data_IF_912120427859
#
_entry.id   IF_912120427859
#
_cell.length_a   1.000
_cell.length_b   1.000
_cell.length_c   1.000
_cell.angle_alpha   90.00
_cell.angle_beta   90.00
_cell.angle_gamma   90.00
#
_symmetry.space_group_name_H-M   'P 1'
#
loop_
_entity.id
_entity.type
_entity.pdbx_description
1 polymer ?
#
# COMPACT_ATOMS: atom_id res chain seq x y z
N UNK A 1 -8.68 -4.78 18.56
CA UNK A 1 -9.05 -3.54 17.58
C UNK A 1 -9.98 -4.07 16.83
N UNK A 2 -10.71 -3.33 15.98
CA UNK A 2 -11.74 -2.95 14.68
C UNK A 2 -12.14 -4.76 14.37
N UNK A 3 -10.62 -5.38 13.56
CA UNK A 3 -11.00 -6.25 12.68
C UNK A 3 -11.47 -7.68 13.99
N UNK A 4 -10.88 -7.09 15.23
CA UNK A 4 -10.80 -9.06 16.23
C UNK A 4 -12.68 -8.68 16.42
N UNK A 5 -13.51 -8.10 16.40
CA UNK A 5 -14.56 -7.66 16.41
C UNK A 5 -15.54 -7.69 15.58
N UNK A 6 -15.07 -7.48 14.61
CA UNK A 6 -15.82 -7.78 13.12
C UNK A 6 -15.55 -9.34 12.30
N UNK A 7 -14.57 -9.98 12.58
CA UNK A 7 -14.26 -10.98 11.79
C UNK A 7 -14.95 -12.40 11.58
N UNK A 8 -15.96 -12.39 12.28
CA UNK A 8 -16.66 -13.54 12.27
C UNK A 8 -18.18 -12.80 11.28
N UNK A 9 -18.24 -11.73 10.84
CA UNK A 9 -19.26 -11.37 9.97
C UNK A 9 -19.08 -12.35 8.89
N UNK A 10 -20.16 -12.21 7.87
CA UNK A 10 -20.56 -13.65 7.04
C UNK A 10 -20.16 -12.73 5.40
N UNK A 11 -19.97 -11.57 6.19
CA UNK A 11 -19.72 -10.08 4.96
C UNK A 11 -18.70 -9.36 4.45
N UNK A 12 -17.51 -10.32 5.71
CA UNK A 12 -16.08 -9.92 5.85
C UNK A 12 -15.42 -10.75 5.10
N UNK A 13 -14.11 -10.94 4.53
CA UNK A 13 -13.00 -11.83 4.05
C UNK A 13 -11.88 -11.14 4.37
N UNK A 14 -11.30 -11.66 5.35
CA UNK A 14 -9.69 -11.15 5.87
C UNK A 14 -8.55 -12.02 5.29
N UNK A 15 -7.69 -11.46 4.64
CA UNK A 15 -6.73 -12.44 3.96
C UNK A 15 -5.51 -11.71 4.45
N UNK A 16 -4.68 -13.03 5.23
CA UNK A 16 -3.64 -12.34 5.66
C UNK A 16 -1.96 -12.39 4.91
N UNK A 17 -1.00 -12.76 5.21
CA UNK A 17 0.35 -12.93 3.95
C UNK A 17 0.18 -12.79 2.56
N UNK A 18 -0.98 -11.54 2.67
CA UNK A 18 -1.35 -11.62 1.04
C UNK A 18 -1.04 -9.96 0.39
N UNK A 19 0.60 -9.64 0.14
CA UNK A 19 0.67 -8.78 -0.34
C UNK A 19 1.04 -8.34 -1.94
N UNK A 20 -0.25 -6.94 -1.71
CA UNK A 20 -0.79 -6.85 -2.85
C UNK A 20 0.43 -6.22 -3.42
N UNK A 21 -0.09 -6.57 -5.08
CA UNK A 21 1.30 -6.31 -5.91
C UNK A 21 0.91 -4.98 -6.58
N UNK A 22 -0.57 -4.92 -7.31
CA UNK A 22 -0.87 -3.69 -7.75
C UNK A 22 -2.65 -3.82 -8.00
N UNK A 23 -3.13 -3.12 -8.68
CA UNK A 23 -4.43 -2.68 -8.78
C UNK A 23 -4.87 -3.30 -10.21
N UNK A 24 -5.36 -3.67 -10.33
CA UNK A 24 -6.50 -4.12 -11.90
C UNK A 24 -7.30 -2.93 -12.59
N UNK A 25 -6.48 -2.45 -13.88
CA UNK A 25 -7.54 -1.12 -14.27
C UNK A 25 -8.54 -1.95 -15.70
N UNK A 26 -9.86 -1.28 -15.80
CA UNK A 26 -10.64 -1.51 -17.59
C UNK A 26 -10.44 -0.05 -17.35
N UNK A 27 -10.24 0.20 -18.44
CA UNK A 27 -9.56 1.62 -18.69
C UNK A 27 -8.97 2.61 -17.56
N UNK A 28 -9.83 3.61 -17.09
CA UNK A 28 -9.73 4.14 -15.85
C UNK A 28 -10.38 3.72 -14.52
N UNK A 29 -11.34 2.55 -15.04
CA UNK A 29 -12.14 2.03 -13.73
C UNK A 29 -11.15 0.80 -13.00
N UNK A 30 -10.47 0.99 -11.68
CA UNK A 30 -10.70 -0.16 -10.73
C UNK A 30 -11.53 -1.40 -10.83
N UNK A 31 -10.86 -2.75 -11.10
CA UNK A 31 -11.77 -3.47 -11.13
C UNK A 31 -11.08 -4.81 -10.22
N UNK A 32 -9.69 -4.61 -9.81
CA UNK A 32 -9.74 -5.29 -8.74
C UNK A 32 -7.98 -5.09 -8.28
N UNK A 33 -7.50 -6.47 -7.69
CA UNK A 33 -6.39 -6.59 -6.99
C UNK A 33 -5.52 -7.62 -7.40
N UNK A 34 -4.25 -7.79 -7.56
CA UNK A 34 -3.73 -8.40 -7.35
C UNK A 34 -2.28 -8.88 -6.73
N UNK A 35 -2.00 -10.14 -5.58
CA UNK A 35 -1.38 -10.19 -4.62
C UNK A 35 -0.57 -11.49 -4.84
N UNK A 36 0.27 -11.46 -4.17
CA UNK A 36 1.27 -12.51 -3.62
C UNK A 36 0.96 -13.44 -2.62
N UNK A 37 0.92 -14.43 -2.51
CA UNK A 37 0.05 -15.25 -1.04
C UNK A 37 1.40 -15.73 -0.16
N UNK A 38 1.63 -15.65 1.15
CA UNK A 38 3.38 -16.67 1.75
C UNK A 38 4.07 -16.26 0.47
N UNK A 39 4.93 -17.33 0.24
CA UNK A 39 5.79 -17.30 -0.54
C UNK A 39 5.77 -17.74 -2.19
N UNK A 40 4.52 -17.66 -2.51
CA UNK A 40 3.89 -17.58 -3.74
C UNK A 40 4.64 -17.06 -4.17
N UNK A 41 5.00 -17.27 -5.77
CA UNK A 41 5.04 -16.49 -6.70
C UNK A 41 4.26 -16.20 -7.85
N UNK A 42 2.99 -17.03 -7.76
CA UNK A 42 2.09 -16.92 -8.76
C UNK A 42 1.42 -16.49 -8.04
N UNK A 43 0.91 -14.98 -8.45
CA UNK A 43 -0.27 -14.37 -8.49
C UNK A 43 -1.73 -14.59 -7.91
N UNK A 44 -2.36 -14.36 -7.09
CA UNK A 44 -3.74 -14.28 -6.62
C UNK A 44 -4.49 -13.46 -6.90
N UNK A 45 -5.80 -12.98 -7.05
CA UNK A 45 -6.95 -11.87 -8.19
C UNK A 45 -7.92 -11.87 -7.36
N UNK A 46 -8.66 -11.15 -6.75
CA UNK A 46 -9.71 -10.87 -6.66
C UNK A 46 -10.56 -9.53 -7.25
N UNK A 47 -12.04 -9.82 -7.85
CA UNK A 47 -12.34 -8.72 -8.35
C UNK A 47 -12.95 -7.75 -7.46
N UNK A 48 -13.68 -6.55 -7.65
CA UNK A 48 -14.53 -5.62 -6.84
C UNK A 48 -15.45 -4.71 -8.32
N UNK A 49 -16.86 -5.18 -7.86
CA UNK A 49 -17.75 -4.37 -7.99
C UNK A 49 -18.28 -3.30 -7.90
N UNK A 50 -17.05 -2.18 -7.02
CA UNK A 50 -17.99 -0.82 -6.60
C UNK A 50 -16.29 -0.32 -6.76
N UNK A 51 -15.59 -0.83 -5.71
CA UNK A 51 -14.60 0.08 -5.42
C UNK A 51 -13.37 -0.69 -5.20
N UNK A 52 -12.09 -0.02 -4.84
CA UNK A 52 -10.83 -0.55 -4.54
C UNK A 52 -10.82 0.50 -3.42
N UNK A 53 -10.32 -0.09 -2.30
CA UNK A 53 -9.70 1.09 -1.70
C UNK A 53 -8.13 0.81 -0.78
N UNK A 54 -7.37 1.76 -0.83
CA UNK A 54 -5.99 1.76 -1.26
C UNK A 54 -5.55 2.09 0.04
N UNK A 55 -5.04 1.24 1.44
CA UNK A 55 -4.87 1.55 2.54
C UNK A 55 -3.53 1.22 2.88
N UNK A 56 -2.50 1.54 2.15
CA UNK A 56 -1.38 0.59 2.26
C UNK A 56 -0.37 1.20 3.03
N UNK A 57 -0.75 2.68 3.84
CA UNK A 57 -0.32 4.06 4.18
C UNK A 57 0.94 4.59 3.19
N UNK A 58 1.48 5.64 3.80
CA UNK A 58 2.22 6.60 2.84
C UNK A 58 3.02 6.20 2.26
N UNK A 59 3.89 4.87 2.43
CA UNK A 59 4.93 4.33 1.62
C UNK A 59 4.68 3.15 0.50
N UNK A 60 3.74 2.56 0.72
CA UNK A 60 3.35 0.95 -0.28
C UNK A 60 2.49 2.39 -0.94
N UNK A 61 1.45 2.62 -0.42
CA UNK A 61 0.01 3.21 -1.22
C UNK A 61 0.89 3.76 -2.76
N UNK A 62 1.40 4.79 -2.33
CA UNK A 62 2.00 5.44 -3.69
C UNK A 62 3.07 4.24 -4.75
N UNK A 63 3.92 3.43 -4.71
CA UNK A 63 4.06 2.43 -4.87
C UNK A 63 3.25 1.94 -5.39
N UNK A 64 2.17 1.04 -5.05
CA UNK A 64 1.59 0.04 -5.70
C UNK A 64 0.53 1.33 -6.08
N UNK A 65 -0.11 2.39 -6.58
CA UNK A 65 -0.33 2.99 -7.65
C UNK A 65 0.95 3.11 -8.53
N UNK A 66 1.62 3.83 -8.76
CA UNK A 66 3.03 3.23 -9.71
C UNK A 66 2.74 2.26 -10.54
N UNK A 67 2.89 1.03 -9.82
CA UNK A 67 3.38 -0.08 -10.33
C UNK A 67 1.78 -0.32 -11.11
N UNK A 68 1.01 -0.11 -10.63
CA UNK A 68 -0.61 0.15 -11.33
C UNK A 68 -1.01 0.78 -12.73
N UNK A 69 0.08 1.46 -12.93
CA UNK A 69 -0.01 2.60 -14.54
C UNK A 69 0.13 4.04 -13.59
N UNK A 70 -0.01 4.31 -12.65
CA UNK A 70 -0.95 5.05 -12.09
C UNK A 70 0.29 6.16 -11.69
N UNK A 71 0.83 7.61 -11.90
CA UNK A 71 2.24 8.16 -11.57
C UNK A 71 2.55 8.92 -12.43
N UNK A 72 3.71 9.30 -12.14
CA UNK A 72 4.53 10.24 -13.24
C UNK A 72 4.64 9.31 -14.58
N UNK A 73 4.38 9.65 -15.70
CA UNK A 73 4.43 9.32 -16.88
C UNK A 73 6.00 8.78 -17.09
N UNK A 74 6.77 9.87 -17.25
CA UNK A 74 8.31 9.79 -17.23
C UNK A 74 9.22 8.29 -16.68
N UNK A 75 8.89 8.26 -15.04
CA UNK A 75 8.87 7.81 -14.12
C UNK A 75 8.35 6.26 -14.39
N UNK A 76 7.11 5.89 -15.00
CA UNK A 76 6.68 4.79 -15.35
C UNK A 76 7.36 4.20 -16.51
N UNK A 77 7.33 4.92 -17.84
CA UNK A 77 8.09 4.91 -19.28
C UNK A 77 9.62 4.21 -18.40
N UNK A 78 10.27 4.44 -17.56
CA UNK A 78 11.30 4.22 -16.80
C UNK A 78 11.38 2.90 -16.72
N UNK A 79 10.41 2.25 -16.06
CA UNK A 79 10.23 1.19 -15.76
C UNK A 79 8.78 0.13 -16.48
N UNK A 80 9.07 0.41 -18.18
CA UNK A 80 8.14 -0.42 -18.80
C UNK A 80 6.79 -0.76 -18.06
N UNK A 81 6.20 0.28 -17.41
CA UNK A 81 5.07 0.16 -16.99
C UNK A 81 3.79 0.83 -18.08
N UNK A 82 2.70 0.48 -17.81
CA UNK A 82 1.91 1.08 -18.90
C UNK A 82 1.03 2.10 -18.15
N UNK A 83 0.90 2.86 -18.94
CA UNK A 83 0.17 4.16 -18.30
C UNK A 83 -1.33 3.93 -17.99
N UNK A 84 -1.68 4.17 -17.13
CA UNK A 84 -3.51 4.18 -16.71
C UNK A 84 -3.92 5.57 -16.76
N UNK A 85 -2.98 6.34 -15.86
CA UNK A 85 -3.05 7.80 -15.33
C UNK A 85 -2.08 8.63 -15.28
N UNK A 86 -1.36 9.76 -15.75
CA UNK A 86 -0.53 10.41 -15.56
C UNK A 86 -0.73 11.52 -14.55
N UNK A 87 -0.58 11.33 -13.40
CA UNK A 87 -0.45 11.75 -12.15
C UNK A 87 0.81 12.32 -11.55
N UNK A 88 2.02 13.16 -11.88
CA UNK A 88 2.76 13.39 -11.10
C UNK A 88 3.20 13.17 -9.64
N UNK A 89 2.59 13.61 -8.66
CA UNK A 89 2.12 14.15 -7.48
C UNK A 89 2.39 12.35 -6.54
N UNK A 90 1.74 11.25 -7.58
CA UNK A 90 2.32 10.12 -6.69
C UNK A 90 3.54 9.57 -6.55
N UNK A 91 3.68 9.32 -4.81
CA UNK A 91 4.67 9.03 -4.76
C UNK A 91 5.89 10.52 -3.97
N UNK A 92 5.50 11.63 -4.39
CA UNK A 92 5.81 13.26 -4.25
C UNK A 92 5.71 13.72 -2.75
N UNK A 93 6.26 14.92 -2.34
CA UNK A 93 5.50 15.62 -1.16
C UNK A 93 5.28 14.47 0.25
N UNK A 94 6.30 13.31 -0.10
CA UNK A 94 6.99 13.21 1.56
C UNK A 94 6.96 13.67 3.01
N UNK A 95 6.65 14.08 3.67
CA UNK A 95 6.60 14.55 5.04
C UNK A 95 6.73 13.38 6.35
N UNK A 96 8.07 13.63 6.87
CA UNK A 96 8.37 13.20 8.07
C UNK A 96 8.69 14.05 9.30
N UNK A 97 8.43 13.52 10.34
CA UNK A 97 9.10 14.77 11.56
C UNK A 97 10.87 13.58 12.11
N UNK A 98 11.77 14.68 11.68
CA UNK A 98 13.14 14.33 11.29
C UNK A 98 12.95 14.10 12.98
N UNK A 99 13.48 12.92 13.54
CA UNK A 99 14.17 13.06 14.87
C UNK A 99 15.28 12.85 15.33
N UNK A 100 15.75 13.49 16.54
CA UNK A 100 16.96 13.54 17.22
C UNK A 100 16.88 12.90 18.86
N UNK A 101 18.28 11.72 18.83
CA UNK A 101 17.97 11.20 20.31
C UNK A 101 19.25 12.28 20.92
N UNK A 102 18.87 12.57 22.56
CA UNK A 102 20.31 13.00 23.20
C UNK A 102 20.11 12.61 24.20
N UNK A 103 21.17 11.05 24.80
CA UNK A 103 20.97 10.63 25.82
C UNK A 103 22.18 11.39 26.46
N UNK A 104 22.06 10.99 28.18
CA UNK A 104 22.82 11.37 29.22
C UNK A 104 22.22 10.41 30.01
N UNK A 105 23.75 10.54 31.03
CA UNK A 105 23.79 9.27 32.26
C UNK A 105 23.07 10.15 33.34
N UNK A 106 22.18 9.27 34.11
CA UNK A 106 21.42 10.28 35.63
C UNK A 106 22.92 9.90 36.09
N UNK A 107 22.96 11.01 36.96
CA UNK A 107 23.88 10.96 38.33
C UNK A 107 22.91 10.19 39.65
N UNK A 108 21.98 10.39 39.21
CA UNK A 108 20.48 9.75 40.46
C UNK A 108 20.22 8.78 39.43
N UNK A 109 19.50 7.44 40.71
CA UNK A 109 18.70 6.27 39.87
C UNK A 109 17.60 6.82 39.67
N UNK A 110 17.02 6.13 38.32
CA UNK A 110 15.56 6.80 37.75
C UNK A 110 14.42 6.17 38.86
N UNK A 111 13.99 7.12 39.21
CA UNK A 111 13.22 6.66 39.64
C UNK A 111 11.91 5.61 39.25
N UNK A 112 11.22 4.73 39.15
CA UNK A 112 9.78 4.16 38.42
C UNK A 112 8.86 4.92 38.81
#
# INVERSE_FOLDING_TARGET
>A
GYLDQAKSRPNLTIRTHAMTDHIIFDGKRAVGVEWLEGDSTIPTRATANKEVLLCAGAIASPQILQRSGVGNAGLLAEFDIPLVHDLPGVGENLQDHLEMYLQYECKEPVSL
#
